data_IF_825334381847
#
_entry.id   IF_825334381847
#
_cell.length_a   1.000
_cell.length_b   1.000
_cell.length_c   1.000
_cell.angle_alpha   90.00
_cell.angle_beta   90.00
_cell.angle_gamma   90.00
#
_symmetry.space_group_name_H-M   'P 1'
#
loop_
_entity.id
_entity.type
_entity.pdbx_description
1 polymer ?
#
# COMPACT_ATOMS: atom_id res chain seq x y z
N UNK A 1 12.28 -37.87 12.69
CA UNK A 1 12.20 -36.87 11.01
C UNK A 1 11.99 -35.63 12.23
N UNK A 2 13.10 -34.67 12.47
CA UNK A 2 12.55 -33.45 13.12
C UNK A 2 12.18 -32.89 12.37
N UNK A 3 11.04 -31.81 11.94
CA UNK A 3 10.93 -30.44 10.88
C UNK A 3 10.84 -29.57 12.19
N UNK A 4 12.49 -29.07 11.43
CA UNK A 4 12.62 -27.88 11.44
C UNK A 4 11.43 -26.51 11.20
N UNK A 5 11.17 -25.90 12.05
CA UNK A 5 10.24 -24.47 11.83
C UNK A 5 11.10 -23.54 11.52
N UNK A 6 10.74 -23.38 10.07
CA UNK A 6 11.11 -21.93 9.45
C UNK A 6 10.36 -20.96 10.45
N UNK A 7 11.23 -20.28 11.71
CA UNK A 7 11.30 -19.07 11.79
C UNK A 7 11.20 -18.02 11.27
N UNK A 8 9.83 -17.46 10.54
CA UNK A 8 9.45 -16.46 9.60
C UNK A 8 9.83 -15.01 10.92
N UNK A 9 11.28 -14.50 11.24
CA UNK A 9 11.19 -13.19 11.65
C UNK A 9 11.11 -11.90 10.86
N UNK A 10 10.16 -11.10 11.20
CA UNK A 10 9.78 -9.85 10.49
C UNK A 10 10.82 -9.05 10.58
N UNK A 11 11.73 -9.29 9.29
CA UNK A 11 12.33 -8.20 8.76
C UNK A 11 12.08 -6.71 9.04
N UNK A 12 12.82 -6.04 10.30
CA UNK A 12 12.15 -4.63 11.10
C UNK A 12 13.25 -4.10 10.16
N UNK A 13 13.28 -3.69 8.59
CA UNK A 13 13.81 -3.26 7.44
C UNK A 13 13.03 -2.27 6.89
N UNK A 14 13.22 -1.13 6.23
CA UNK A 14 12.59 -0.39 5.05
C UNK A 14 11.49 -1.82 3.86
N UNK A 15 10.67 -1.10 3.51
CA UNK A 15 9.61 -1.54 2.82
C UNK A 15 10.07 -2.87 1.71
N UNK A 16 9.73 -4.21 1.91
CA UNK A 16 9.86 -5.03 0.88
C UNK A 16 10.02 -4.51 -0.53
N UNK A 17 8.69 -4.15 -0.70
CA UNK A 17 7.58 -3.89 -1.72
C UNK A 17 7.20 -2.64 -1.99
N UNK A 18 6.95 -1.65 -3.08
CA UNK A 18 6.16 -0.56 -3.09
C UNK A 18 5.46 -0.73 -4.34
N UNK A 19 4.00 -0.54 -3.93
CA UNK A 19 3.04 -0.40 -5.12
C UNK A 19 2.70 0.76 -5.28
N UNK A 20 2.24 1.30 -6.54
CA UNK A 20 1.67 2.47 -7.29
C UNK A 20 0.16 2.24 -7.79
N UNK A 21 -0.66 3.31 -6.94
CA UNK A 21 -1.93 2.25 -7.31
C UNK A 21 -2.67 3.80 -7.98
N UNK A 22 -2.75 3.71 -9.44
CA UNK A 22 -3.48 4.90 -9.94
C UNK A 22 -5.15 4.56 -10.09
N UNK A 23 -5.80 5.94 -9.52
CA UNK A 23 -7.36 5.81 -9.29
C UNK A 23 -8.10 6.83 -10.00
N UNK A 24 -8.92 6.43 -10.63
CA UNK A 24 -10.21 8.05 -11.69
C UNK A 24 -10.70 8.78 -10.39
N UNK A 25 -10.99 8.35 -9.29
CA UNK A 25 -11.38 9.27 -8.59
C UNK A 25 -10.93 10.41 -8.13
N UNK A 26 -11.52 11.27 -7.65
CA UNK A 26 -11.00 13.12 -6.27
C UNK A 26 -10.70 11.70 -4.95
N UNK A 27 -9.48 11.94 -4.29
CA UNK A 27 -9.54 12.15 -3.31
C UNK A 27 -10.77 12.40 -1.90
N UNK A 28 -11.48 13.43 -2.15
CA UNK A 28 -12.48 13.95 -1.53
C UNK A 28 -13.80 13.37 -1.72
N UNK A 29 -14.22 12.45 -2.92
CA UNK A 29 -14.80 11.52 -3.15
C UNK A 29 -15.51 10.24 -2.12
N UNK A 30 -16.18 9.71 -2.13
CA UNK A 30 -16.22 8.49 -1.21
C UNK A 30 -15.22 7.74 -1.21
N UNK A 31 -15.47 7.12 -2.88
CA UNK A 31 -14.51 6.13 -3.36
C UNK A 31 -13.33 6.34 -2.52
N UNK A 32 -12.93 7.78 -3.13
CA UNK A 32 -11.33 8.31 -2.93
C UNK A 32 -10.83 7.82 -1.70
N UNK A 33 -11.87 8.30 -0.58
CA UNK A 33 -12.31 8.56 1.00
C UNK A 33 -11.31 6.64 1.55
N UNK A 34 -12.50 5.93 0.65
CA UNK A 34 -12.31 4.33 0.33
C UNK A 34 -11.17 3.71 0.08
N UNK A 35 -10.80 4.75 -0.86
CA UNK A 35 -9.36 3.72 -1.49
C UNK A 35 -8.20 4.07 -0.71
N UNK A 36 -8.01 5.11 0.20
CA UNK A 36 -7.05 5.93 1.44
C UNK A 36 -7.20 4.71 2.59
N UNK A 37 -8.26 4.35 2.72
CA UNK A 37 -8.41 3.72 4.07
C UNK A 37 -7.94 2.19 3.85
N UNK A 38 -8.04 1.75 2.24
CA UNK A 38 -7.61 0.66 2.08
C UNK A 38 -6.10 0.40 1.98
N UNK A 39 -5.35 1.94 1.54
CA UNK A 39 -4.17 1.64 1.64
C UNK A 39 -3.55 1.65 3.13
N UNK A 40 -4.24 2.37 4.21
CA UNK A 40 -3.53 2.56 5.15
C UNK A 40 -3.94 0.85 6.24
N UNK A 41 -5.17 0.41 5.76
CA UNK A 41 -5.05 -0.75 5.97
C UNK A 41 -4.40 -1.94 5.79
N UNK A 42 -4.01 -1.75 4.39
CA UNK A 42 -2.67 -2.98 3.87
C UNK A 42 -1.63 -2.86 4.43
N UNK A 43 -1.01 -1.57 3.99
CA UNK A 43 0.34 -1.43 5.06
C UNK A 43 0.45 -1.77 6.70
N UNK A 44 -0.60 -1.23 7.35
CA UNK A 44 -0.77 -1.46 8.85
C UNK A 44 -0.74 -3.52 8.47
N UNK A 45 -1.47 -3.90 7.72
CA UNK A 45 -1.82 -5.66 7.99
C UNK A 45 -0.69 -5.98 7.49
N UNK A 46 -0.08 -5.44 6.49
CA UNK A 46 1.58 -6.10 6.00
C UNK A 46 2.92 -5.98 6.59
N UNK A 47 2.61 -4.97 7.83
CA UNK A 47 3.30 -4.78 9.19
C UNK A 47 4.30 -4.13 8.54
N UNK A 48 3.90 -3.14 7.75
CA UNK A 48 5.09 -2.21 7.33
C UNK A 48 5.88 -2.27 6.43
N UNK A 49 5.69 -3.66 5.52
CA UNK A 49 6.71 -4.62 4.61
C UNK A 49 6.23 -3.77 3.04
N UNK A 50 5.14 -3.29 3.00
CA UNK A 50 4.66 -3.01 2.04
C UNK A 50 3.95 -1.34 1.66
N UNK A 51 4.77 -0.38 0.96
CA UNK A 51 4.75 0.65 1.31
C UNK A 51 3.70 0.93 -0.52
N UNK A 52 2.37 1.63 -0.08
CA UNK A 52 1.94 2.35 -1.34
C UNK A 52 1.63 3.73 -1.58
N UNK A 53 2.10 3.79 -2.57
CA UNK A 53 2.22 4.85 -3.38
C UNK A 53 0.77 5.62 -4.31
N UNK A 54 -0.87 6.23 -3.55
CA UNK A 54 -1.44 6.40 -4.04
C UNK A 54 -1.31 7.29 -5.55
N UNK A 55 -1.57 7.74 -6.86
CA UNK A 55 -2.30 8.25 -7.84
C UNK A 55 -2.94 8.78 -8.06
N UNK A 56 -3.97 10.13 -7.40
CA UNK A 56 -5.29 10.52 -7.88
C UNK A 56 -5.45 10.70 -8.99
N UNK A 57 -6.65 10.96 -9.64
CA UNK A 57 -6.83 11.23 -11.31
C UNK A 57 -6.31 12.89 -11.41
N UNK A 58 -6.38 13.68 -10.68
CA UNK A 58 -5.76 14.89 -10.52
C UNK A 58 -4.13 15.07 -11.00
N UNK A 59 -3.30 13.94 -10.00
CA UNK A 59 -1.83 13.89 -10.46
C UNK A 59 -1.59 12.86 -11.22
N UNK A 60 -1.92 12.66 -12.44
CA UNK A 60 -1.27 11.82 -13.46
C UNK A 60 -1.53 12.57 -14.98
N UNK A 61 -2.33 13.19 -15.20
CA UNK A 61 -2.63 15.07 -16.40
C UNK A 61 -1.69 15.50 -15.87
N UNK A 62 -1.06 16.17 -16.77
CA UNK A 62 0.11 17.25 -16.86
C UNK A 62 -1.06 18.47 -17.56
N UNK A 63 -1.12 19.53 -16.16
CA UNK A 63 -2.36 20.22 -17.08
C UNK A 63 -1.35 20.85 -17.97
N UNK A 64 -1.84 20.76 -18.74
CA UNK A 64 -1.52 21.75 -20.26
C UNK A 64 -1.70 23.06 -20.30
#
# INVERSE_FOLDING_TARGET
>A
MTIRARKWAPAVGAADYTLRIQTHYAPETVSGKLAQQFVDDVETMSGGRLDIEMFFSSSVVKSV
#
